data_IF_542016290480
#
_entry.id   IF_542016290480
#
_cell.length_a   1.000
_cell.length_b   1.000
_cell.length_c   1.000
_cell.angle_alpha   90.00
_cell.angle_beta   90.00
_cell.angle_gamma   90.00
#
_symmetry.space_group_name_H-M   'P 1'
#
loop_
_entity.id
_entity.type
_entity.pdbx_description
1 polymer ?
#
# COMPACT_ATOMS: atom_id res chain seq x y z
N UNK A 1 -14.49 6.84 28.66
CA UNK A 1 -13.58 6.05 29.30
C UNK A 1 -12.64 5.82 28.58
N UNK A 2 -11.39 6.38 28.76
CA UNK A 2 -10.39 6.89 27.76
C UNK A 2 -9.21 5.58 27.73
N UNK A 3 -9.50 4.68 26.94
CA UNK A 3 -8.56 3.23 26.87
C UNK A 3 -6.83 4.21 26.15
N UNK A 4 -6.14 4.74 27.38
CA UNK A 4 -4.56 4.63 27.20
C UNK A 4 -4.03 3.20 26.71
N UNK A 5 -4.25 3.94 25.55
CA UNK A 5 -3.47 2.40 24.59
C UNK A 5 -1.58 1.48 25.16
N UNK A 6 -2.16 1.15 26.44
CA UNK A 6 -0.63 0.81 26.65
C UNK A 6 0.35 0.10 26.29
N UNK A 7 1.03 0.49 25.91
CA UNK A 7 2.20 0.13 24.82
C UNK A 7 3.38 -0.86 25.83
N UNK A 8 3.29 -1.90 26.23
CA UNK A 8 4.46 -2.90 27.24
C UNK A 8 4.38 -3.90 25.59
N UNK A 9 6.20 -4.20 25.76
CA UNK A 9 6.52 -5.11 24.92
C UNK A 9 6.34 -5.63 23.82
N UNK A 10 5.40 -5.66 23.50
CA UNK A 10 4.62 -5.43 21.69
C UNK A 10 5.37 -4.79 20.86
N UNK A 11 5.67 -3.63 21.22
CA UNK A 11 5.84 -2.07 21.02
C UNK A 11 6.47 -2.02 19.57
N UNK A 12 7.73 -2.71 19.35
CA UNK A 12 8.64 -2.44 18.51
C UNK A 12 8.44 -3.36 17.26
N UNK A 13 7.49 -5.16 17.17
CA UNK A 13 7.31 -5.64 16.12
C UNK A 13 6.76 -4.88 14.79
N UNK A 14 5.45 -4.35 15.14
CA UNK A 14 5.22 -3.23 14.23
C UNK A 14 6.40 -2.39 13.38
N UNK A 15 7.31 -2.10 13.73
CA UNK A 15 8.16 -1.29 13.25
C UNK A 15 8.98 -2.39 12.44
N UNK A 16 9.58 -3.56 12.95
CA UNK A 16 10.39 -4.31 12.12
C UNK A 16 9.45 -4.29 10.72
N UNK A 17 8.34 -5.08 10.86
CA UNK A 17 6.92 -5.17 9.82
C UNK A 17 7.07 -4.11 8.81
N UNK A 18 7.05 -2.98 9.18
CA UNK A 18 6.89 -1.50 8.56
C UNK A 18 8.21 -1.83 7.84
N UNK A 19 9.42 -1.81 8.30
CA UNK A 19 11.27 -1.99 7.12
C UNK A 19 10.79 -2.73 6.85
N UNK A 20 10.58 -3.71 7.29
CA UNK A 20 10.24 -5.33 6.18
C UNK A 20 9.81 -4.77 4.95
N UNK A 21 8.50 -4.67 5.15
CA UNK A 21 7.18 -4.19 4.16
C UNK A 21 8.25 -3.08 2.81
N UNK A 22 8.85 -2.03 3.68
CA UNK A 22 9.74 -0.97 3.17
C UNK A 22 10.73 -1.56 2.03
N UNK A 23 11.45 -2.78 2.31
CA UNK A 23 12.21 -3.25 1.96
C UNK A 23 11.48 -4.12 0.76
N UNK A 24 10.50 -4.50 1.10
CA UNK A 24 9.89 -5.69 -0.09
C UNK A 24 9.18 -4.58 -0.91
N UNK A 25 8.65 -3.42 -0.90
CA UNK A 25 8.18 -2.41 -1.55
C UNK A 25 9.05 -1.59 -2.51
N UNK A 26 10.27 -1.52 -1.84
CA UNK A 26 11.25 -0.64 -2.94
C UNK A 26 11.95 -1.88 -3.95
N UNK A 27 12.22 -3.06 -3.44
CA UNK A 27 12.64 -4.17 -4.37
C UNK A 27 11.65 -4.46 -5.25
N UNK A 28 10.02 -4.55 -4.85
CA UNK A 28 8.97 -5.17 -5.91
C UNK A 28 9.18 -3.43 -6.77
N UNK A 29 8.85 -2.48 -6.53
CA UNK A 29 8.75 -1.63 -7.49
C UNK A 29 10.34 -1.68 -8.37
N UNK A 30 11.18 -1.64 -8.07
CA UNK A 30 12.37 -1.79 -9.14
C UNK A 30 12.21 -3.11 -10.04
N UNK A 31 11.76 -4.38 -9.41
CA UNK A 31 11.70 -5.49 -10.43
C UNK A 31 10.30 -5.12 -11.37
N UNK A 32 9.16 -4.55 -10.52
CA UNK A 32 8.10 -3.75 -11.44
C UNK A 32 8.60 -2.70 -12.97
N UNK A 33 9.32 -1.82 -12.51
CA UNK A 33 9.76 -1.24 -13.56
C UNK A 33 10.34 -2.20 -14.45
N UNK A 34 11.50 -2.98 -14.32
CA UNK A 34 12.50 -4.01 -15.31
C UNK A 34 11.17 -4.58 -16.01
N UNK A 35 10.21 -5.41 -15.51
CA UNK A 35 9.54 -6.37 -16.34
C UNK A 35 8.30 -5.65 -16.91
N UNK A 36 7.97 -4.31 -16.50
CA UNK A 36 6.77 -4.07 -17.28
C UNK A 36 7.39 -2.93 -18.84
N UNK A 37 8.75 -2.45 -18.52
CA UNK A 37 9.27 -2.57 -19.36
C UNK A 37 10.01 -3.79 -20.10
N UNK A 38 10.29 -4.63 -20.12
CA UNK A 38 10.59 -6.03 -21.15
C UNK A 38 9.01 -6.33 -21.88
N UNK A 39 8.40 -6.76 -20.52
CA UNK A 39 7.28 -7.54 -21.28
C UNK A 39 5.74 -6.95 -21.60
N UNK A 40 5.63 -5.19 -20.82
CA UNK A 40 4.45 -4.71 -20.71
C UNK A 40 3.31 -4.56 -19.40
N UNK A 41 2.31 -3.69 -19.22
CA UNK A 41 1.95 -3.64 -18.21
C UNK A 41 1.43 -4.45 -17.52
N UNK A 42 0.08 -4.96 -18.80
CA UNK A 42 -0.90 -5.99 -18.78
C UNK A 42 -0.29 -7.22 -18.46
N UNK A 43 0.67 -7.55 -18.93
CA UNK A 43 1.56 -8.69 -18.97
C UNK A 43 2.09 -8.65 -17.03
N UNK A 44 2.75 -8.14 -17.38
CA UNK A 44 3.55 -7.67 -15.48
C UNK A 44 2.33 -8.19 -14.93
N UNK A 45 0.92 -6.73 -14.69
CA UNK A 45 -0.18 -7.28 -13.77
C UNK A 45 -0.70 -8.46 -14.02
N UNK A 46 -0.70 -9.42 -14.90
CA UNK A 46 -0.37 -11.33 -14.84
C UNK A 46 0.12 -11.37 -14.49
N UNK A 47 1.39 -11.53 -14.33
CA UNK A 47 2.55 -11.90 -13.94
C UNK A 47 2.49 -11.75 -12.37
N UNK A 48 2.07 -10.77 -12.15
CA UNK A 48 1.85 -10.25 -10.65
C UNK A 48 1.43 -10.91 -9.69
N UNK A 49 -0.33 -10.90 -9.88
CA UNK A 49 -1.37 -11.72 -10.36
C UNK A 49 -0.90 -13.16 -9.77
N UNK A 50 -0.58 -13.61 -10.63
CA UNK A 50 0.33 -15.43 -10.85
C UNK A 50 1.31 -15.48 -9.73
N UNK A 51 1.85 -14.44 -9.22
CA UNK A 51 3.22 -14.37 -8.42
C UNK A 51 2.20 -14.49 -7.04
N UNK A 52 1.05 -13.85 -6.60
CA UNK A 52 0.53 -14.29 -6.26
C UNK A 52 -0.35 -15.00 -5.48
N UNK A 53 -0.68 -15.89 -5.97
CA UNK A 53 -1.40 -17.26 -6.19
C UNK A 53 -1.15 -18.09 -5.23
N UNK A 54 0.41 -18.33 -4.92
CA UNK A 54 0.68 -19.49 -3.69
C UNK A 54 0.80 -19.20 -2.60
N UNK A 55 0.57 -17.62 -2.56
CA UNK A 55 0.94 -16.96 -0.85
C UNK A 55 -0.64 -17.25 -0.96
N UNK A 56 -1.72 -17.11 -1.73
CA UNK A 56 -3.50 -16.74 -1.27
C UNK A 56 -3.40 -18.21 -0.99
N UNK A 57 -3.02 -19.36 -1.74
CA UNK A 57 -3.34 -20.87 -1.33
C UNK A 57 -2.55 -21.14 0.09
N UNK A 58 -1.30 -20.78 -0.21
CA UNK A 58 -1.03 -21.32 1.86
C UNK A 58 -1.59 -20.44 3.09
N UNK A 59 -2.34 -19.24 2.65
CA UNK A 59 -2.79 -18.92 3.68
C UNK A 59 -4.52 -19.22 3.71
N UNK A 60 -4.83 -19.36 2.40
CA UNK A 60 -6.15 -20.42 2.64
C UNK A 60 -6.34 -21.54 3.70
N UNK A 61 -4.93 -22.29 3.06
CA UNK A 61 -4.94 -23.67 3.69
C UNK A 61 -4.45 -23.62 5.14
N UNK A 62 -3.90 -22.28 5.88
CA UNK A 62 -3.44 -22.19 6.73
C UNK A 62 -4.15 -21.81 7.81
N UNK A 63 -5.09 -21.17 7.85
CA UNK A 63 -6.27 -20.18 8.16
C UNK A 63 -7.64 -21.38 8.69
N UNK A 64 -7.56 -22.09 7.32
CA UNK A 64 -8.76 -22.69 7.51
C UNK A 64 -10.20 -22.02 7.33
N UNK A 65 -10.90 -22.25 5.50
CA UNK A 65 -11.41 -21.12 5.17
C UNK A 65 -12.71 -21.04 5.79
N UNK A 66 -13.79 -21.63 6.85
CA UNK A 66 -14.39 -21.46 7.65
C UNK A 66 -14.30 -20.11 8.72
N UNK A 67 -12.56 -19.65 9.01
CA UNK A 67 -12.88 -18.88 9.90
C UNK A 67 -12.56 -17.29 9.04
N UNK A 68 -12.71 -17.44 7.80
CA UNK A 68 -11.73 -15.93 6.71
C UNK A 68 -13.30 -15.88 6.54
N UNK A 69 -14.44 -16.65 6.13
CA UNK A 69 -15.67 -16.08 5.45
C UNK A 69 -16.91 -15.33 6.87
N UNK A 70 -16.48 -15.86 7.91
CA UNK A 70 -17.15 -15.51 9.06
C UNK A 70 -17.66 -14.35 9.43
N UNK A 71 -17.22 -13.09 8.97
CA UNK A 71 -17.29 -11.79 8.88
C UNK A 71 -17.76 -10.95 7.69
N UNK A 72 -18.97 -10.99 7.27
CA UNK A 72 -19.12 -10.94 5.46
C UNK A 72 -18.83 -9.42 5.09
N UNK A 73 -18.82 -8.39 6.54
CA UNK A 73 -18.13 -7.06 6.13
C UNK A 73 -16.32 -7.01 5.89
N UNK A 74 -15.86 -7.79 7.02
CA UNK A 74 -14.16 -8.09 6.63
C UNK A 74 -14.14 -8.64 5.12
N UNK A 75 -14.84 -9.34 4.74
CA UNK A 75 -14.88 -10.01 3.45
C UNK A 75 -15.32 -8.87 2.55
N UNK A 76 -16.16 -8.18 2.83
CA UNK A 76 -16.36 -6.83 1.79
C UNK A 76 -14.97 -5.92 1.45
N UNK A 77 -14.52 -5.66 2.50
CA UNK A 77 -13.29 -4.99 2.89
C UNK A 77 -11.82 -5.54 1.93
N UNK A 78 -12.00 -6.72 2.40
CA UNK A 78 -10.76 -7.55 2.02
C UNK A 78 -11.24 -7.61 0.71
N UNK A 79 -12.13 -7.75 -0.15
CA UNK A 79 -12.18 -7.96 -1.67
C UNK A 79 -12.24 -6.51 -2.66
N UNK A 80 -12.69 -5.14 -1.96
CA UNK A 80 -12.55 -3.98 -2.13
C UNK A 80 -11.10 -3.66 -1.95
N UNK A 81 -10.09 -4.18 -1.02
CA UNK A 81 -8.60 -3.70 -0.84
C UNK A 81 -8.23 -4.83 -2.32
N UNK A 82 -8.87 -5.79 -2.26
CA UNK A 82 -7.92 -6.56 -3.41
C UNK A 82 -8.32 -6.00 -5.09
N UNK A 83 -9.40 -5.79 -5.29
CA UNK A 83 -9.74 -4.99 -6.25
C UNK A 83 -8.61 -3.85 -6.74
N UNK A 84 -9.14 -2.72 -5.60
CA UNK A 84 -7.98 -1.52 -5.19
C UNK A 84 -6.84 -1.96 -5.71
N UNK A 85 -6.13 -2.63 -5.61
CA UNK A 85 -4.69 -3.13 -5.27
C UNK A 85 -4.33 -3.18 -6.74
N UNK A 86 -5.23 -4.18 -7.54
CA UNK A 86 -5.13 -4.66 -8.42
C UNK A 86 -5.13 -3.48 -10.09
N UNK A 87 -6.17 -2.42 -9.57
CA UNK A 87 -6.31 -0.81 -10.67
C UNK A 87 -5.21 -0.27 -10.36
N UNK A 88 -4.45 -0.13 -8.97
CA UNK A 88 -3.87 0.42 -8.89
C UNK A 88 -2.58 -0.19 -9.00
N UNK A 89 -2.49 -1.27 -9.21
CA UNK A 89 -0.48 -1.60 -9.81
C UNK A 89 -0.70 -1.77 -11.42
N UNK A 90 -2.08 -1.75 -12.05
CA UNK A 90 -1.86 -1.99 -13.59
C UNK A 90 -1.54 -0.16 -13.74
N UNK A 91 -2.19 0.54 -13.12
CA UNK A 91 -1.83 2.04 -13.58
C UNK A 91 -0.41 2.49 -13.03
N UNK A 92 0.30 1.37 -11.68
CA UNK A 92 1.06 2.11 -11.40
C UNK A 92 2.53 1.36 -12.58
N UNK A 93 2.28 -0.14 -12.77
CA UNK A 93 3.15 -0.65 -14.23
C UNK A 93 2.80 0.27 -15.51
N UNK A 94 1.73 1.46 -15.85
CA UNK A 94 0.67 1.69 -16.67
C UNK A 94 2.21 3.21 -16.70
N UNK A 95 2.35 3.10 -15.90
CA UNK A 95 3.37 4.77 -15.18
C UNK A 95 4.80 3.81 -15.39
N UNK A 96 4.92 3.05 -14.48
CA UNK A 96 6.35 2.84 -14.81
C UNK A 96 7.02 2.77 -16.59
N UNK A 97 5.96 1.85 -17.05
CA UNK A 97 6.25 2.03 -18.74
C UNK A 97 6.69 3.19 -19.11
N UNK A 98 6.30 4.77 -19.07
CA UNK A 98 6.36 5.93 -19.43
C UNK A 98 7.08 6.70 -18.74
N UNK A 99 7.45 6.36 -17.67
CA UNK A 99 8.38 7.39 -16.64
C UNK A 99 9.48 6.71 -15.90
N UNK A 100 10.22 7.41 -14.96
CA UNK A 100 11.10 6.78 -14.35
C UNK A 100 10.86 6.14 -12.97
N UNK A 101 11.03 5.54 -12.30
CA UNK A 101 11.08 4.89 -11.12
C UNK A 101 10.72 5.41 -10.05
N UNK A 102 12.04 6.19 -9.96
CA UNK A 102 12.77 7.38 -8.67
C UNK A 102 11.68 8.22 -8.87
N UNK A 103 10.81 8.91 -9.65
CA UNK A 103 9.39 10.02 -9.94
C UNK A 103 8.50 9.06 -9.47
N UNK A 104 8.35 8.29 -9.67
CA UNK A 104 6.84 7.46 -9.94
C UNK A 104 6.27 6.66 -8.40
N UNK A 105 7.77 5.98 -7.87
CA UNK A 105 7.37 5.39 -6.83
C UNK A 105 6.98 6.55 -5.80
N UNK A 106 8.10 7.50 -5.10
CA UNK A 106 7.39 8.69 -4.15
C UNK A 106 5.98 9.24 -4.27
N UNK A 107 5.86 9.29 -5.76
CA UNK A 107 4.50 10.03 -6.42
C UNK A 107 3.33 8.78 -6.07
N UNK A 108 3.63 7.64 -6.57
CA UNK A 108 2.50 6.82 -5.84
C UNK A 108 2.46 6.09 -4.35
N UNK A 109 3.75 6.78 -3.80
CA UNK A 109 3.59 6.41 -2.63
C UNK A 109 3.38 7.43 -1.38
N UNK A 110 2.74 8.54 -1.89
CA UNK A 110 1.75 9.70 -1.54
C UNK A 110 0.80 9.65 -0.76
N UNK A 111 0.61 7.93 -1.10
CA UNK A 111 -0.94 7.51 -0.60
C UNK A 111 -1.38 8.05 0.60
N UNK A 112 -0.50 7.96 1.62
CA UNK A 112 -1.08 8.44 2.89
C UNK A 112 -1.70 9.71 3.11
N UNK A 113 -1.12 10.97 2.20
CA UNK A 113 -1.86 11.98 1.81
C UNK A 113 -3.69 11.80 1.59
N UNK A 114 -3.79 10.82 0.98
CA UNK A 114 -5.50 10.59 0.62
C UNK A 114 -5.82 10.07 1.81
N UNK A 115 -5.38 8.99 2.55
CA UNK A 115 -5.40 7.96 3.71
C UNK A 115 -6.11 9.59 4.96
N UNK A 116 -5.19 10.45 4.82
CA UNK A 116 -5.14 11.43 5.93
C UNK A 116 -6.32 12.65 5.71
N UNK A 117 -7.04 12.69 4.16
CA UNK A 117 -8.02 13.83 3.33
C UNK A 117 -9.38 12.84 4.02
N UNK A 118 -9.55 11.63 3.17
CA UNK A 118 -10.21 10.60 3.91
C UNK A 118 -10.80 9.97 5.49
N UNK A 119 -9.99 10.24 6.32
CA UNK A 119 -9.73 10.05 7.61
C UNK A 119 -10.43 11.71 7.88
N UNK A 120 -10.07 12.72 7.66
CA UNK A 120 -10.92 13.98 8.24
C UNK A 120 -12.32 13.82 7.85
N UNK A 121 -12.18 13.52 5.91
CA UNK A 121 -13.42 13.96 5.40
C UNK A 121 -14.67 12.73 6.46
N UNK A 122 -14.70 11.57 6.54
CA UNK A 122 -14.96 10.17 6.67
C UNK A 122 -15.17 9.87 8.11
N UNK A 123 -14.17 10.06 8.72
CA UNK A 123 -14.06 9.93 10.38
C UNK A 123 -14.25 11.00 10.92
N UNK A 124 -14.10 12.19 10.68
CA UNK A 124 -14.44 14.06 11.09
C UNK A 124 -13.19 13.93 11.89
N UNK A 125 -11.92 13.41 11.44
CA UNK A 125 -10.78 13.77 12.23
C UNK A 125 -9.96 15.11 11.91
N UNK A 126 -9.66 15.86 12.91
CA UNK A 126 -9.13 17.07 12.80
C UNK A 126 -7.65 16.77 13.66
N UNK A 127 -6.95 17.62 12.77
CA UNK A 127 -5.29 17.38 12.63
C UNK A 127 -4.84 18.50 13.22
N UNK A 128 -3.51 18.23 14.11
CA UNK A 128 -2.98 19.42 14.84
C UNK A 128 -2.33 19.87 13.74
N UNK A 129 -1.90 20.85 13.98
CA UNK A 129 -0.61 21.73 13.31
C UNK A 129 0.78 21.54 12.95
N UNK A 130 0.98 20.44 14.15
CA UNK A 130 2.10 20.04 13.66
C UNK A 130 1.78 18.97 12.09
N UNK A 131 1.03 18.30 12.55
CA UNK A 131 0.48 17.24 10.95
C UNK A 131 0.34 18.19 9.59
N UNK A 132 -0.47 19.24 9.94
CA UNK A 132 -0.28 20.22 8.82
C UNK A 132 0.72 20.35 8.07
N UNK A 133 1.95 21.08 9.03
CA UNK A 133 2.92 21.40 8.64
C UNK A 133 3.95 20.03 7.99
N UNK A 134 3.75 18.88 8.47
CA UNK A 134 4.32 17.52 8.05
C UNK A 134 3.67 17.30 6.76
N UNK A 135 2.25 17.74 6.63
CA UNK A 135 1.61 17.62 5.00
C UNK A 135 2.02 18.34 4.13
N UNK A 136 1.91 19.36 4.39
CA UNK A 136 2.62 20.49 3.49
C UNK A 136 4.30 20.17 3.25
N UNK A 137 4.96 19.52 3.95
CA UNK A 137 6.54 19.27 3.46
C UNK A 137 6.80 18.12 2.83
N UNK A 138 5.67 16.94 3.24
CA UNK A 138 5.35 15.91 2.09
C UNK A 138 5.25 16.11 0.98
N UNK A 139 4.16 16.98 0.39
CA UNK A 139 3.63 17.95 -0.63
C UNK A 139 5.25 18.79 -1.07
N UNK A 140 5.36 19.38 -0.58
CA UNK A 140 6.77 20.09 -1.24
C UNK A 140 7.73 18.75 -1.72
N UNK A 141 8.19 18.46 -0.53
CA UNK A 141 9.39 16.91 -0.89
C UNK A 141 8.96 15.74 -2.17
N UNK A 142 7.36 16.07 -2.30
CA UNK A 142 7.24 15.69 -3.75
C UNK A 142 7.53 16.09 -4.92
N UNK A 143 6.93 17.09 -5.01
CA UNK A 143 7.31 18.26 -6.04
C UNK A 143 8.45 18.38 -6.40
N UNK A 144 9.45 18.57 -5.66
CA UNK A 144 10.70 18.71 -5.79
C UNK A 144 11.08 17.44 -6.14
N UNK A 145 10.89 16.04 -6.05
CA UNK A 145 11.48 14.88 -6.02
C UNK A 145 10.59 14.77 -7.60
N UNK A 146 9.22 15.31 -8.06
CA UNK A 146 9.01 15.48 -9.63
C UNK A 146 9.42 16.69 -11.00
N UNK A 147 10.28 17.39 -10.29
CA UNK A 147 10.87 18.04 -11.59
C UNK A 147 12.23 17.66 -11.65
#
# INVERSE_FOLDING_TARGET
MNQVVDFGSKRRIWLSYAFACLACWGIWAFLAKITTTEVGAAETQFLFTVGMVPFALVFAIRSGLGSLVSDRIGVGYGIINGLLTGVGTILMFSAFRNGPASVITPVSGAYPLVTVLLAMVILGERLNYIQYIGLAAALAGLTLIAM
#
